data_IF_622700394663
#
_entry.id   IF_622700394663
#
_cell.length_a   1.000
_cell.length_b   1.000
_cell.length_c   1.000
_cell.angle_alpha   90.00
_cell.angle_beta   90.00
_cell.angle_gamma   90.00
#
_symmetry.space_group_name_H-M   'P 1'
#
loop_
_entity.id
_entity.type
_entity.pdbx_description
1 polymer ?
#
# COMPACT_ATOMS: atom_id res chain seq x y z
N UNK A 1 37.19 3.41 -29.10
CA UNK A 1 36.83 2.22 -28.78
C UNK A 1 35.58 2.35 -27.30
N UNK A 2 34.50 2.20 -27.05
CA UNK A 2 33.74 3.05 -26.61
C UNK A 2 33.73 2.21 -25.25
N UNK A 3 33.80 2.46 -23.66
CA UNK A 3 33.84 2.09 -23.15
C UNK A 3 32.28 2.45 -22.09
N UNK A 4 31.29 1.88 -22.79
CA UNK A 4 30.18 2.35 -22.11
C UNK A 4 29.63 1.48 -20.59
N UNK A 5 30.26 1.98 -19.68
CA UNK A 5 29.45 1.90 -18.48
C UNK A 5 28.92 0.60 -18.50
N UNK A 6 29.27 -0.12 -18.24
CA UNK A 6 28.29 -1.98 -17.66
C UNK A 6 27.94 -1.24 -16.24
N UNK A 7 27.67 -0.60 -15.69
CA UNK A 7 27.31 -0.43 -14.40
C UNK A 7 26.04 -1.30 -14.10
N UNK A 8 26.26 -2.51 -13.56
CA UNK A 8 25.21 -3.92 -13.12
C UNK A 8 24.86 -2.52 -12.10
N UNK A 9 24.22 -2.50 -11.54
CA UNK A 9 23.44 -2.22 -10.27
C UNK A 9 23.92 -3.27 -9.21
N UNK A 10 24.50 -2.77 -8.11
CA UNK A 10 25.59 -3.45 -6.81
C UNK A 10 24.33 -4.79 -6.41
N UNK A 11 22.58 -4.31 -7.00
CA UNK A 11 21.76 -4.80 -5.85
C UNK A 11 21.83 -6.57 -6.66
N UNK A 12 22.16 -6.96 -7.44
CA UNK A 12 21.37 -8.31 -8.20
C UNK A 12 22.90 -9.27 -7.78
N UNK A 13 23.67 -8.94 -6.64
CA UNK A 13 24.64 -10.14 -6.16
C UNK A 13 24.34 -11.67 -5.40
N UNK A 14 23.15 -10.79 -4.45
CA UNK A 14 22.99 -10.96 -2.92
C UNK A 14 21.35 -11.94 -3.14
N UNK A 15 21.07 -12.84 -4.24
CA UNK A 15 19.52 -12.83 -4.14
C UNK A 15 20.05 -15.00 -4.43
N UNK A 16 19.54 -15.56 -3.43
CA UNK A 16 19.60 -17.07 -3.60
C UNK A 16 18.35 -17.41 -4.36
N UNK A 17 18.48 -18.17 -5.00
CA UNK A 17 17.18 -18.94 -5.96
C UNK A 17 16.11 -19.66 -4.72
N UNK A 18 14.68 -19.20 -5.14
CA UNK A 18 13.50 -19.67 -3.89
C UNK A 18 13.77 -20.70 -3.69
N UNK A 19 14.44 -21.42 -4.08
CA UNK A 19 13.88 -23.07 -3.79
C UNK A 19 13.98 -23.54 -2.29
N UNK A 20 14.74 -23.07 -1.70
CA UNK A 20 15.49 -23.65 -0.07
C UNK A 20 15.16 -23.34 1.17
N UNK A 21 14.43 -21.79 1.11
CA UNK A 21 14.31 -21.23 2.35
C UNK A 21 12.44 -21.23 2.71
N UNK A 22 13.03 -21.62 4.15
CA UNK A 22 11.58 -21.75 4.71
C UNK A 22 11.35 -20.25 5.59
N UNK A 23 10.05 -19.89 6.29
CA UNK A 23 10.22 -19.47 7.44
C UNK A 23 10.82 -19.75 8.50
N UNK A 24 10.63 -20.94 8.80
CA UNK A 24 11.78 -21.18 10.00
C UNK A 24 13.27 -21.19 9.67
N UNK A 25 13.90 -20.63 8.45
CA UNK A 25 14.99 -20.21 8.35
C UNK A 25 14.99 -18.32 8.89
N UNK A 26 14.29 -17.58 9.04
CA UNK A 26 14.40 -16.28 9.53
C UNK A 26 14.24 -15.82 10.97
N UNK A 27 14.37 -14.88 11.16
CA UNK A 27 14.74 -15.03 13.36
C UNK A 27 12.91 -14.08 13.37
N UNK A 28 12.17 -14.79 14.00
CA UNK A 28 10.57 -14.39 14.05
C UNK A 28 11.12 -13.46 15.77
N UNK A 29 10.23 -12.36 16.11
CA UNK A 29 9.44 -11.77 17.00
C UNK A 29 8.12 -12.16 17.40
N UNK A 30 7.85 -12.38 18.38
CA UNK A 30 6.55 -12.25 19.07
C UNK A 30 6.26 -11.01 19.92
N UNK A 31 5.30 -10.30 19.78
CA UNK A 31 4.88 -9.53 20.34
C UNK A 31 3.43 -9.06 20.29
N UNK A 32 2.74 -8.75 21.79
CA UNK A 32 1.29 -8.29 21.97
C UNK A 32 0.56 -6.69 21.50
N UNK A 33 0.42 -6.39 20.75
CA UNK A 33 -0.02 -5.15 19.94
C UNK A 33 -0.96 -4.73 20.97
N UNK A 34 -0.53 -3.16 22.39
CA UNK A 34 -1.50 -3.01 23.35
C UNK A 34 -2.55 -2.05 22.40
N UNK A 35 -1.75 -1.35 21.68
CA UNK A 35 -2.77 -0.16 20.65
C UNK A 35 -3.48 -0.81 20.13
N UNK A 36 -3.66 -2.27 19.36
CA UNK A 36 -4.51 -2.85 18.82
C UNK A 36 -5.50 -3.01 19.34
N UNK A 37 -6.71 -1.60 18.77
CA UNK A 37 -8.46 -1.65 19.27
C UNK A 37 -9.44 -2.28 18.64
N UNK A 38 -8.94 -3.69 17.84
CA UNK A 38 -9.47 -5.09 17.19
C UNK A 38 -8.68 -6.32 17.85
N UNK A 39 -9.50 -7.17 18.24
CA UNK A 39 -9.08 -8.37 18.84
C UNK A 39 -7.64 -9.48 17.74
N UNK A 40 -8.50 -9.22 16.39
CA UNK A 40 -7.74 -10.03 15.77
C UNK A 40 -6.03 -9.35 14.82
N UNK A 41 -5.64 -8.25 15.89
CA UNK A 41 -4.90 -7.83 15.76
C UNK A 41 -3.60 -7.30 16.59
N UNK A 42 -4.85 -7.63 18.26
CA UNK A 42 -3.43 -7.98 19.08
C UNK A 42 -2.30 -8.57 19.29
N UNK A 43 -2.59 -9.72 18.74
CA UNK A 43 -0.86 -10.98 18.85
C UNK A 43 -0.51 -10.56 17.18
N UNK A 44 0.90 -10.51 17.73
CA UNK A 44 1.62 -10.68 16.21
C UNK A 44 2.66 -11.06 16.18
N UNK A 45 3.18 -11.49 14.93
CA UNK A 45 4.30 -12.18 14.96
C UNK A 45 5.08 -11.66 13.73
N UNK A 46 5.88 -11.48 13.46
CA UNK A 46 6.80 -10.46 12.54
C UNK A 46 7.92 -11.32 12.27
N UNK A 47 8.72 -10.96 11.12
CA UNK A 47 9.92 -11.62 10.55
C UNK A 47 10.87 -10.48 10.43
N UNK A 48 12.04 -10.57 11.68
CA UNK A 48 12.85 -9.40 12.07
C UNK A 48 13.75 -8.83 10.61
N UNK A 49 14.08 -7.85 10.26
CA UNK A 49 14.91 -7.30 9.72
C UNK A 49 13.66 -6.99 7.81
N UNK A 50 12.33 -7.78 8.13
CA UNK A 50 11.79 -7.61 6.78
C UNK A 50 10.17 -6.48 7.32
N UNK A 51 10.46 -5.56 6.89
CA UNK A 51 9.31 -4.63 7.10
C UNK A 51 7.91 -5.09 6.36
N UNK A 52 6.69 -4.67 6.94
CA UNK A 52 5.71 -5.70 6.65
C UNK A 52 5.76 -7.07 6.37
N UNK A 53 6.55 -7.78 6.84
CA UNK A 53 6.57 -9.13 6.94
C UNK A 53 5.70 -9.88 8.55
N UNK A 54 4.96 -9.50 8.73
CA UNK A 54 3.98 -9.73 9.47
C UNK A 54 2.67 -10.27 9.77
N UNK A 55 2.52 -11.18 10.71
CA UNK A 55 1.37 -11.89 10.58
C UNK A 55 0.37 -11.63 12.13
N UNK A 56 -0.87 -11.23 12.21
CA UNK A 56 -2.02 -11.14 12.99
C UNK A 56 -2.72 -11.88 13.64
N UNK A 57 -2.84 -11.89 14.78
CA UNK A 57 -4.57 -13.04 15.59
C UNK A 57 -4.69 -12.49 16.41
N UNK A 58 -5.99 -13.11 17.28
CA UNK A 58 -6.60 -13.59 18.24
C UNK A 58 -5.38 -13.65 19.11
N UNK A 59 -4.63 -14.42 19.08
CA UNK A 59 -3.42 -15.30 19.69
C UNK A 59 -2.29 -15.88 19.04
N UNK A 60 -1.11 -15.82 19.27
CA UNK A 60 0.10 -16.49 18.88
C UNK A 60 0.14 -17.12 17.48
N UNK A 61 -0.82 -18.28 18.08
CA UNK A 61 -0.55 -19.79 17.12
C UNK A 61 -1.67 -19.15 15.87
N UNK A 62 -2.44 -18.33 15.70
CA UNK A 62 -3.24 -17.61 14.70
C UNK A 62 -2.31 -16.39 13.87
N UNK A 63 -1.05 -15.87 14.78
CA UNK A 63 -0.69 -14.69 14.26
C UNK A 63 0.39 -15.69 13.14
N UNK A 64 1.49 -16.65 13.64
CA UNK A 64 1.72 -17.35 13.30
C UNK A 64 1.51 -18.10 11.91
N UNK A 65 0.07 -18.40 11.88
CA UNK A 65 -0.17 -19.29 10.68
C UNK A 65 -0.56 -18.27 9.53
N UNK A 66 -1.10 -17.14 10.49
CA UNK A 66 -1.33 -15.80 9.21
C UNK A 66 0.16 -15.52 8.66
N UNK A 67 1.55 -15.08 9.47
CA UNK A 67 2.73 -14.81 8.55
C UNK A 67 3.02 -16.04 7.59
N UNK A 68 2.59 -17.17 8.06
CA UNK A 68 3.13 -18.44 7.26
C UNK A 68 2.16 -18.47 6.13
N UNK A 69 1.24 -17.98 5.77
CA UNK A 69 0.35 -17.88 4.42
C UNK A 69 0.52 -16.45 3.85
N UNK A 70 1.15 -15.40 4.44
CA UNK A 70 1.49 -14.08 3.71
C UNK A 70 2.99 -14.20 3.48
N UNK A 71 3.96 -15.01 3.48
CA UNK A 71 5.34 -15.48 3.84
C UNK A 71 4.70 -16.37 2.58
N UNK A 72 4.14 -17.39 2.28
CA UNK A 72 4.21 -17.98 0.85
C UNK A 72 3.07 -17.26 0.06
N UNK A 73 2.41 -16.85 -0.10
CA UNK A 73 1.97 -16.20 -0.85
C UNK A 73 2.93 -15.16 -1.34
N UNK A 74 3.91 -14.64 -0.51
CA UNK A 74 4.86 -13.41 -1.55
C UNK A 74 6.24 -13.97 -1.72
N UNK A 75 6.42 -15.25 -1.16
CA UNK A 75 7.20 -16.61 -2.01
C UNK A 75 6.99 -16.91 -3.36
N UNK A 76 5.95 -17.42 -3.78
CA UNK A 76 5.18 -17.71 -4.81
C UNK A 76 4.98 -16.08 -5.55
N UNK A 77 4.83 -15.48 -5.31
CA UNK A 77 4.82 -13.83 -6.27
C UNK A 77 6.21 -13.25 -6.58
N UNK A 78 7.61 -13.53 -5.59
CA UNK A 78 8.59 -12.94 -5.89
C UNK A 78 10.13 -13.85 -6.57
N UNK A 79 10.50 -13.63 -7.91
CA UNK A 79 11.39 -14.27 -8.44
C UNK A 79 12.86 -14.80 -6.88
N UNK A 80 12.81 -13.67 -6.01
CA UNK A 80 13.52 -13.75 -4.90
C UNK A 80 13.28 -13.42 -3.26
N UNK A 81 13.83 -14.30 -2.31
CA UNK A 81 13.73 -14.08 -0.74
C UNK A 81 15.14 -12.92 -0.39
N UNK A 82 14.74 -12.02 0.66
CA UNK A 82 15.88 -11.95 1.53
C UNK A 82 16.35 -13.08 1.90
N UNK A 83 18.11 -12.63 2.21
CA UNK A 83 18.46 -13.76 2.76
C UNK A 83 18.05 -13.65 4.78
N UNK A 84 17.86 -14.65 5.24
CA UNK A 84 17.52 -14.57 6.28
C UNK A 84 18.90 -13.50 6.97
N UNK A 85 18.61 -12.78 7.99
CA UNK A 85 18.99 -11.87 8.90
C UNK A 85 19.44 -10.42 8.19
N UNK A 86 19.22 -10.66 6.65
CA UNK A 86 19.36 -9.55 6.14
C UNK A 86 18.24 -8.34 5.94
N UNK A 87 18.83 -7.21 6.22
CA UNK A 87 17.54 -6.23 6.38
C UNK A 87 16.98 -6.19 4.79
N UNK A 88 15.72 -6.32 4.37
CA UNK A 88 14.68 -6.11 3.48
C UNK A 88 14.61 -4.19 3.41
N UNK A 89 14.79 -3.76 2.88
CA UNK A 89 14.79 -2.06 2.72
C UNK A 89 13.22 -1.80 2.54
N UNK A 90 12.30 -0.72 2.88
CA UNK A 90 11.35 -0.82 2.79
C UNK A 90 11.11 0.12 0.98
N UNK A 91 10.91 -1.03 -0.01
CA UNK A 91 10.45 -0.43 -1.09
C UNK A 91 9.39 0.07 -1.70
N UNK A 92 8.73 1.42 -1.15
CA UNK A 92 7.73 2.15 -2.04
C UNK A 92 7.57 2.01 -2.97
N UNK A 93 5.94 1.88 -3.50
CA UNK A 93 5.06 1.94 -4.86
C UNK A 93 5.73 3.78 -5.89
N UNK A 94 5.66 2.75 -7.21
CA UNK A 94 5.71 4.51 -7.86
C UNK A 94 4.42 5.79 -7.13
N UNK A 95 5.26 6.86 -7.55
CA UNK A 95 4.50 7.76 -7.16
C UNK A 95 4.29 8.66 -8.48
N UNK A 96 5.17 8.73 -9.61
CA UNK A 96 5.62 9.08 -10.94
C UNK A 96 4.20 10.07 -11.60
N UNK A 97 3.02 8.99 -11.68
CA UNK A 97 1.76 9.05 -12.56
C UNK A 97 1.06 10.44 -11.25
N UNK A 98 0.68 9.78 -10.21
CA UNK A 98 -0.16 11.17 -8.91
C UNK A 98 1.18 12.26 -9.05
N UNK A 99 2.17 12.26 -9.08
CA UNK A 99 2.73 14.00 -9.17
C UNK A 99 2.74 14.44 -10.37
N UNK A 100 2.25 14.06 -11.20
CA UNK A 100 2.08 14.70 -12.53
C UNK A 100 0.68 15.87 -12.80
N UNK A 101 -0.11 15.32 -11.31
CA UNK A 101 -1.19 15.96 -11.20
C UNK A 101 -1.02 17.06 -9.60
N UNK A 102 -0.06 17.20 -9.33
CA UNK A 102 0.61 17.58 -8.21
C UNK A 102 -0.36 18.53 -7.37
N UNK A 103 -0.35 19.90 -8.00
CA UNK A 103 -1.34 20.75 -8.02
C UNK A 103 -3.01 20.43 -7.95
N UNK A 104 -3.60 19.54 -8.96
CA UNK A 104 -4.73 19.24 -8.38
C UNK A 104 -4.65 18.24 -7.45
N UNK A 105 -3.68 17.34 -7.34
CA UNK A 105 -3.95 16.61 -5.66
C UNK A 105 -4.21 17.45 -4.56
N UNK A 106 -3.24 18.29 -4.66
CA UNK A 106 -3.09 19.08 -3.59
C UNK A 106 -5.16 19.65 -3.30
N UNK A 107 -5.20 20.41 -4.74
CA UNK A 107 -6.49 20.90 -4.38
C UNK A 107 -7.98 20.08 -3.52
N UNK A 108 -7.86 18.79 -4.77
CA UNK A 108 -8.64 17.69 -4.16
C UNK A 108 -8.70 17.33 -2.77
N UNK A 109 -7.26 16.72 -2.28
CA UNK A 109 -6.83 16.02 -0.95
C UNK A 109 -7.88 17.53 0.43
N UNK A 110 -7.24 18.44 -0.41
CA UNK A 110 -7.82 19.82 0.53
C UNK A 110 -9.70 19.80 1.09
N UNK A 111 -9.87 20.24 -0.38
CA UNK A 111 -11.11 20.29 -0.60
C UNK A 111 -12.61 19.21 -0.74
N UNK A 112 -12.15 17.91 -1.02
CA UNK A 112 -12.68 16.96 -0.76
C UNK A 112 -12.49 15.89 0.26
N UNK A 113 -11.54 15.65 0.55
CA UNK A 113 -10.95 15.05 2.10
C UNK A 113 -10.84 15.09 3.09
N UNK A 114 -10.50 17.00 2.97
CA UNK A 114 -9.85 17.51 4.40
C UNK A 114 -8.59 17.21 4.69
N UNK A 115 -7.91 17.17 4.03
CA UNK A 115 -6.81 16.22 3.97
C UNK A 115 -5.52 16.93 3.51
N UNK A 116 -4.23 16.97 3.87
CA UNK A 116 -2.99 17.58 3.61
C UNK A 116 -2.38 16.60 2.58
N UNK A 117 -2.04 17.13 1.00
CA UNK A 117 -2.01 16.10 0.32
C UNK A 117 -0.02 15.85 0.47
N UNK A 118 0.85 16.95 0.98
CA UNK A 118 2.42 17.25 1.50
C UNK A 118 2.83 15.99 2.70
N UNK A 119 1.15 15.82 3.30
CA UNK A 119 1.90 15.21 5.01
C UNK A 119 1.56 13.75 4.77
N UNK A 120 1.52 13.14 3.51
CA UNK A 120 1.32 11.68 3.29
C UNK A 120 1.98 11.33 2.09
N UNK A 121 2.20 9.97 1.58
CA UNK A 121 2.80 9.07 0.56
C UNK A 121 1.64 8.22 -0.02
N UNK A 122 1.49 8.69 -1.07
CA UNK A 122 0.75 8.32 -1.92
C UNK A 122 0.98 7.51 -3.46
N UNK A 123 1.09 6.62 -3.41
CA UNK A 123 1.23 5.82 -5.01
C UNK A 123 0.43 5.95 -6.17
N UNK A 124 0.75 5.49 -7.31
CA UNK A 124 0.19 5.26 -8.08
C UNK A 124 -0.99 4.69 -8.45
N UNK A 125 -1.13 3.60 -7.17
CA UNK A 125 -1.87 2.67 -7.17
C UNK A 125 -2.99 2.82 -5.95
N UNK A 126 -2.81 4.11 -5.45
CA UNK A 126 -3.77 4.54 -4.05
C UNK A 126 -5.43 4.81 -5.10
N UNK A 127 -6.13 4.61 -4.12
CA UNK A 127 -7.61 4.38 -4.73
C UNK A 127 -7.94 5.48 -3.47
N UNK A 128 -9.50 5.97 -3.56
CA UNK A 128 -10.39 6.50 -2.60
C UNK A 128 -10.44 5.99 -1.53
N UNK A 129 -10.98 4.66 -1.62
CA UNK A 129 -11.17 4.03 -0.55
C UNK A 129 -10.34 3.70 0.29
N UNK A 130 -9.03 3.98 0.16
CA UNK A 130 -7.93 3.93 1.34
C UNK A 130 -8.15 4.34 2.55
N UNK A 131 -8.60 5.84 2.14
CA UNK A 131 -8.93 6.91 2.79
C UNK A 131 -9.81 7.09 3.98
N UNK A 132 -10.58 5.62 4.21
CA UNK A 132 -11.80 5.71 5.02
C UNK A 132 -11.63 4.27 5.75
N UNK A 133 -11.04 3.90 6.41
CA UNK A 133 -11.10 2.41 7.22
C UNK A 133 -12.55 2.47 8.07
N UNK A 134 -13.78 2.12 7.45
CA UNK A 134 -14.87 1.82 8.31
C UNK A 134 -15.23 -0.22 7.59
N UNK A 135 -16.12 -0.60 8.64
CA UNK A 135 -16.38 -2.03 8.65
C UNK A 135 -17.97 -1.99 8.11
N UNK A 136 -18.48 -1.52 8.58
CA UNK A 136 -19.66 -0.78 7.85
C UNK A 136 -20.13 -0.60 6.79
N UNK A 137 -20.70 -1.83 6.03
CA UNK A 137 -20.89 -1.75 4.13
C UNK A 137 -21.82 -0.53 4.39
N UNK A 138 -22.91 -0.03 5.18
CA UNK A 138 -23.68 1.17 5.03
C UNK A 138 -23.34 2.21 5.44
N UNK A 139 -22.10 2.38 6.31
CA UNK A 139 -21.30 3.53 6.23
C UNK A 139 -20.65 3.87 5.01
N UNK A 140 -20.26 2.93 4.54
CA UNK A 140 -19.05 2.66 3.33
C UNK A 140 -19.69 3.38 2.25
N UNK A 141 -20.64 2.59 2.11
CA UNK A 141 -21.87 3.57 0.95
C UNK A 141 -21.89 4.74 0.86
N UNK A 142 -22.74 4.91 2.14
CA UNK A 142 -22.76 6.72 2.58
C UNK A 142 -21.65 7.34 2.10
N UNK A 143 -20.48 7.46 2.74
CA UNK A 143 -19.02 8.30 2.68
C UNK A 143 -18.59 8.21 0.90
N UNK A 144 -18.37 6.39 0.40
CA UNK A 144 -19.01 6.77 -0.91
C UNK A 144 -19.38 7.70 -1.93
N UNK A 145 -20.79 8.11 -1.40
CA UNK A 145 -21.81 9.12 -2.16
C UNK A 145 -21.36 10.59 -1.78
N UNK A 146 -21.33 10.01 -0.43
CA UNK A 146 -20.76 11.98 -0.17
C UNK A 146 -19.53 12.31 -0.83
N UNK A 147 -18.35 11.64 -1.00
CA UNK A 147 -17.44 12.25 -2.17
C UNK A 147 -18.18 12.31 -3.38
N UNK A 148 -18.92 11.32 -4.16
CA UNK A 148 -19.19 11.75 -5.04
C UNK A 148 -19.53 13.13 -5.45
N UNK A 149 -20.76 13.24 -4.38
CA UNK A 149 -21.40 14.59 -4.32
C UNK A 149 -20.93 16.03 -3.97
N UNK A 150 -19.57 15.86 -3.01
CA UNK A 150 -18.22 16.84 -3.07
C UNK A 150 -18.07 17.04 -4.08
N UNK A 151 -17.52 16.08 -4.97
CA UNK A 151 -16.60 16.11 -6.23
C UNK A 151 -17.33 16.45 -7.44
N UNK A 152 -18.84 16.18 -7.48
CA UNK A 152 -19.99 16.76 -8.51
C UNK A 152 -20.36 18.53 -7.98
N UNK A 153 -20.25 18.77 -6.59
CA UNK A 153 -20.14 20.43 -6.59
C UNK A 153 -19.24 21.06 -6.83
N UNK A 154 -17.72 20.28 -6.38
CA UNK A 154 -16.26 21.02 -6.69
C UNK A 154 -16.33 21.33 -8.12
N UNK A 155 -16.11 20.12 -8.61
CA UNK A 155 -15.81 20.60 -10.36
C UNK A 155 -16.66 19.85 -11.22
N UNK A 156 -18.01 20.12 -10.65
CA UNK A 156 -18.97 19.60 -11.91
C UNK A 156 -18.94 18.03 -12.69
N UNK A 157 -18.19 17.60 -12.11
CA UNK A 157 -18.16 15.82 -12.35
C UNK A 157 -18.80 14.86 -11.80
N UNK A 158 -19.68 14.07 -12.45
CA UNK A 158 -20.29 12.76 -11.87
C UNK A 158 -18.94 11.39 -11.57
N UNK A 159 -18.23 11.42 -10.45
CA UNK A 159 -16.99 10.35 -10.75
C UNK A 159 -17.66 8.96 -10.04
N UNK A 160 -18.98 8.78 -9.98
CA UNK A 160 -19.83 7.16 -9.04
C UNK A 160 -19.00 5.87 -10.02
N UNK A 161 -18.71 5.97 -11.23
CA UNK A 161 -18.01 5.06 -12.54
C UNK A 161 -16.68 5.01 -12.11
N UNK A 162 -16.03 5.58 -11.38
CA UNK A 162 -14.71 6.12 -11.88
C UNK A 162 -14.24 5.56 -10.37
N UNK A 163 -14.91 5.85 -9.14
CA UNK A 163 -14.54 5.85 -8.04
C UNK A 163 -13.25 5.36 -7.78
N UNK A 164 -13.62 4.12 -8.18
CA UNK A 164 -12.78 2.62 -7.52
C UNK A 164 -11.19 2.67 -8.80
N UNK A 165 -11.19 3.95 -9.53
CA UNK A 165 -9.81 4.28 -9.98
C UNK A 165 -8.84 4.12 -9.42
N UNK A 166 -7.67 4.16 -9.49
CA UNK A 166 -6.34 4.88 -9.06
C UNK A 166 -6.75 6.40 -8.97
N UNK A 167 -6.18 6.99 -8.35
CA UNK A 167 -6.23 8.30 -8.17
C UNK A 167 -5.94 9.15 -9.83
N UNK A 168 -4.44 9.15 -9.99
CA UNK A 168 -4.18 9.43 -11.20
C UNK A 168 -5.55 9.58 -12.52
N UNK A 169 -5.82 8.39 -12.58
CA UNK A 169 -6.64 8.17 -13.74
C UNK A 169 -8.07 8.72 -13.09
N UNK A 170 -8.46 8.63 -11.99
CA UNK A 170 -9.84 9.81 -11.33
C UNK A 170 -9.44 10.96 -12.01
N UNK A 171 -8.21 11.79 -11.56
CA UNK A 171 -7.80 12.84 -11.76
C UNK A 171 -7.44 13.58 -13.16
N UNK A 172 -6.94 12.46 -14.06
CA UNK A 172 -7.50 12.70 -15.42
C UNK A 172 -8.93 13.27 -15.89
N UNK A 173 -9.64 11.95 -15.42
CA UNK A 173 -10.71 11.90 -15.49
C UNK A 173 -11.95 13.44 -15.25
N UNK A 174 -11.62 13.26 -14.19
CA UNK A 174 -12.41 15.06 -13.47
C UNK A 174 -11.99 16.25 -13.91
N UNK A 175 -10.38 16.31 -14.45
CA UNK A 175 -9.90 17.47 -15.19
C UNK A 175 -10.16 17.46 -16.89
N UNK A 176 -10.52 16.53 -17.50
CA UNK A 176 -10.71 15.90 -19.27
C UNK A 176 -12.46 16.54 -19.10
N UNK A 177 -13.71 16.33 -17.91
CA UNK A 177 -14.84 16.17 -17.80
C UNK A 177 -15.35 17.54 -17.12
N UNK A 178 -14.34 18.44 -16.23
CA UNK A 178 -14.59 19.29 -15.42
C UNK A 178 -15.14 20.63 -16.21
N UNK A 179 -16.31 21.49 -16.41
CA UNK A 179 -16.75 22.48 -16.78
C UNK A 179 -15.52 24.18 -17.06
N UNK A 180 -15.32 24.47 -17.87
CA UNK A 180 -14.53 25.45 -17.76
C UNK A 180 -14.81 26.59 -17.37
#
# INVERSE_FOLDING_TARGET
MNIKNLMIPFTLWNKNKKTNLYLSDYPLFYYKNTNAQQNNLKYCVRILFWAGMVGHGTNYKEAFLNLQETFELYKTNNEYLPKPWEKKELEFASDEQILKYESFAADFFDKILGMDFYNGFFSDESCLDLFYCDYDDDKKKKIEQDIVNKVKATYGVDIQKVYNLPLPELFEFIIDNRDS
#
